data_IF_851195921795
#
_entry.id   IF_851195921795
#
_cell.length_a   1.000
_cell.length_b   1.000
_cell.length_c   1.000
_cell.angle_alpha   90.00
_cell.angle_beta   90.00
_cell.angle_gamma   90.00
#
_symmetry.space_group_name_H-M   'P 1'
#
loop_
_entity.id
_entity.type
_entity.pdbx_description
1 polymer ?
#
# COMPACT_ATOMS: atom_id res chain seq x y z
N UNK A 1 24.03 -23.76 11.90
CA UNK A 1 24.10 -22.83 10.16
C UNK A 1 22.53 -22.56 10.40
N UNK A 2 21.75 -21.21 10.12
CA UNK A 2 20.80 -21.26 9.89
C UNK A 2 19.85 -22.02 9.23
N UNK A 3 19.05 -22.60 9.49
CA UNK A 3 18.29 -23.66 9.10
C UNK A 3 17.36 -23.46 7.61
N UNK A 4 17.20 -23.94 6.49
CA UNK A 4 16.65 -23.68 5.44
C UNK A 4 15.35 -23.37 6.07
N UNK A 5 14.62 -23.14 4.65
CA UNK A 5 12.87 -22.72 4.96
C UNK A 5 12.16 -23.03 3.97
N UNK A 6 11.01 -23.53 4.25
CA UNK A 6 9.66 -23.21 3.54
C UNK A 6 9.06 -22.14 3.95
N UNK A 7 7.91 -21.90 2.61
CA UNK A 7 6.89 -20.80 2.59
C UNK A 7 5.53 -21.52 2.30
N UNK A 8 4.85 -21.69 2.89
CA UNK A 8 3.08 -22.13 3.11
C UNK A 8 2.16 -21.18 2.37
N UNK A 9 1.90 -21.00 1.19
CA UNK A 9 1.45 -20.31 0.57
C UNK A 9 2.36 -20.44 -0.72
N UNK A 10 1.58 -20.45 -2.18
CA UNK A 10 1.67 -20.62 -3.15
C UNK A 10 1.16 -19.09 -4.68
N UNK A 11 1.15 -17.87 -3.65
CA UNK A 11 -0.25 -16.57 -3.89
C UNK A 11 0.96 -15.43 -3.39
N UNK A 12 -0.12 -14.30 -3.93
CA UNK A 12 0.79 -13.01 -3.06
C UNK A 12 1.66 -13.16 -2.38
N UNK A 13 1.41 -13.26 -1.54
CA UNK A 13 1.53 -13.32 0.29
C UNK A 13 2.57 -13.94 0.44
N UNK A 14 2.75 -15.45 0.13
CA UNK A 14 3.78 -16.20 -0.14
C UNK A 14 4.89 -15.89 -1.02
N UNK A 15 4.87 -15.34 -2.31
CA UNK A 15 5.79 -14.84 -3.15
C UNK A 15 6.20 -13.07 -2.27
N UNK A 16 5.83 -12.10 -1.71
CA UNK A 16 6.26 -11.24 -0.84
C UNK A 16 7.45 -11.84 0.00
N UNK A 17 6.96 -13.00 0.65
CA UNK A 17 8.15 -13.61 1.99
C UNK A 17 9.07 -14.04 1.34
N UNK A 18 8.65 -15.09 0.34
CA UNK A 18 10.01 -15.07 -0.36
C UNK A 18 10.95 -14.26 -0.97
N UNK A 19 10.53 -13.15 -1.32
CA UNK A 19 11.03 -11.57 -1.74
C UNK A 19 11.70 -11.31 -0.65
N UNK A 20 11.18 -11.10 0.47
CA UNK A 20 11.51 -10.72 2.33
C UNK A 20 12.76 -11.66 2.47
N UNK A 21 12.51 -12.62 2.98
CA UNK A 21 13.86 -13.42 2.86
C UNK A 21 14.35 -14.21 2.43
N UNK A 22 14.65 -14.17 0.79
CA UNK A 22 16.11 -14.04 -0.21
C UNK A 22 16.95 -12.54 0.05
N UNK A 23 16.04 -12.01 0.35
CA UNK A 23 16.89 -10.97 0.25
C UNK A 23 17.71 -10.35 1.92
N UNK A 24 16.68 -10.49 2.48
CA UNK A 24 17.33 -9.85 4.01
C UNK A 24 18.10 -11.48 4.45
N UNK A 25 17.96 -12.11 4.12
CA UNK A 25 18.69 -13.65 4.64
C UNK A 25 18.97 -14.23 3.24
N UNK A 26 20.27 -14.51 2.70
CA UNK A 26 20.84 -14.83 1.34
C UNK A 26 20.86 -16.55 1.30
N UNK A 27 21.81 -16.42 2.86
CA UNK A 27 22.30 -17.60 2.91
C UNK A 27 21.51 -18.97 3.28
N UNK A 28 20.35 -18.53 3.62
CA UNK A 28 19.10 -19.52 3.99
C UNK A 28 19.27 -20.27 2.47
N UNK A 29 18.03 -21.46 1.90
CA UNK A 29 17.63 -21.34 0.91
C UNK A 29 16.31 -22.19 0.79
N UNK A 30 15.07 -21.17 0.10
CA UNK A 30 14.07 -21.89 -0.11
C UNK A 30 13.56 -22.97 -0.59
N UNK A 31 13.53 -23.95 0.26
CA UNK A 31 13.17 -25.54 -0.32
C UNK A 31 12.18 -25.63 -0.89
N UNK A 32 10.70 -24.33 -0.86
CA UNK A 32 9.86 -25.34 -1.43
C UNK A 32 9.10 -24.43 -0.95
N UNK A 33 7.92 -23.94 -1.69
CA UNK A 33 6.05 -23.62 -1.41
C UNK A 33 5.65 -24.61 -1.42
N UNK A 34 4.74 -24.60 -0.17
CA UNK A 34 3.78 -25.75 0.38
C UNK A 34 2.20 -25.27 0.14
N UNK A 35 1.57 -26.12 0.28
CA UNK A 35 -0.43 -25.90 -0.07
C UNK A 35 -0.63 -27.37 0.42
N UNK A 36 -2.14 -27.18 0.80
CA UNK A 36 -3.07 -27.98 1.33
C UNK A 36 -4.51 -27.47 0.87
N UNK A 37 -4.86 -27.32 -0.41
CA UNK A 37 -6.11 -26.95 -0.97
C UNK A 37 -6.16 -27.33 -2.12
N UNK A 38 -7.29 -27.11 -3.13
CA UNK A 38 -7.36 -27.64 -3.93
C UNK A 38 -7.22 -26.75 -5.23
N UNK A 39 -6.58 -25.64 -4.65
CA UNK A 39 -6.21 -24.42 -5.39
C UNK A 39 -5.37 -25.29 -6.80
N UNK A 40 -5.60 -24.67 -7.58
CA UNK A 40 -4.45 -24.79 -8.41
C UNK A 40 -3.05 -23.46 -9.07
N UNK A 41 -2.39 -24.55 -8.23
CA UNK A 41 -0.89 -23.71 -7.82
C UNK A 41 0.11 -24.15 -9.22
N UNK A 42 0.65 -23.14 -9.72
CA UNK A 42 2.42 -23.80 -10.62
C UNK A 42 2.91 -24.64 -9.86
N UNK A 43 3.48 -25.61 -10.80
CA UNK A 43 4.96 -26.32 -10.47
C UNK A 43 5.85 -25.52 -9.61
N UNK A 44 6.11 -24.57 -10.23
CA UNK A 44 7.32 -23.56 -9.76
C UNK A 44 7.18 -22.21 -9.55
N UNK A 45 7.40 -21.56 -8.90
CA UNK A 45 7.47 -20.02 -8.53
C UNK A 45 9.27 -19.64 -9.05
N UNK A 46 9.62 -18.99 -9.98
CA UNK A 46 10.81 -18.26 -9.64
C UNK A 46 11.85 -19.53 -9.40
N UNK A 47 11.60 -20.98 -10.47
CA UNK A 47 12.64 -22.04 -9.83
C UNK A 47 12.45 -22.39 -8.78
N UNK A 48 11.39 -22.67 -7.49
CA UNK A 48 11.58 -22.85 -6.60
C UNK A 48 9.84 -23.66 -6.68
N UNK A 49 10.11 -24.56 -6.66
CA UNK A 49 9.26 -26.12 -6.26
C UNK A 49 8.21 -26.03 -5.79
N UNK A 50 6.69 -25.79 -5.94
CA UNK A 50 5.47 -25.98 -5.42
C UNK A 50 4.93 -27.10 -4.73
N UNK A 51 5.09 -27.73 -3.38
CA UNK A 51 4.46 -28.77 -3.07
C UNK A 51 2.98 -28.90 -2.55
N UNK A 52 2.16 -29.62 -2.84
CA UNK A 52 0.80 -30.24 -2.40
C UNK A 52 1.38 -30.93 -1.42
N UNK A 53 0.95 -30.88 0.05
CA UNK A 53 1.46 -31.49 1.31
C UNK A 53 0.11 -32.77 1.07
N UNK A 54 -0.63 -32.63 0.51
CA UNK A 54 -1.87 -33.78 0.70
C UNK A 54 -1.06 -34.94 0.24
N UNK A 55 -0.49 -34.42 -1.16
CA UNK A 55 -0.18 -35.68 -2.30
C UNK A 55 1.48 -36.36 -2.20
N UNK A 56 2.12 -35.40 -1.22
CA UNK A 56 3.59 -35.49 -1.07
C UNK A 56 4.17 -35.71 -0.33
N UNK A 57 4.77 -37.50 -0.74
CA UNK A 57 5.65 -37.97 0.17
C UNK A 57 6.47 -37.38 1.10
N UNK A 58 6.11 -37.32 3.25
CA UNK A 58 7.38 -35.80 4.10
C UNK A 58 8.65 -36.90 3.70
N UNK A 59 9.36 -38.03 3.61
CA UNK A 59 10.43 -38.58 2.85
C UNK A 59 11.23 -37.27 1.92
N UNK A 60 10.13 -36.69 1.14
CA UNK A 60 10.89 -35.94 0.07
C UNK A 60 10.96 -34.36 0.79
N UNK A 61 10.75 -34.08 1.92
CA UNK A 61 10.66 -32.89 2.32
C UNK A 61 11.88 -33.09 3.75
N UNK A 62 12.55 -31.98 3.83
CA UNK A 62 13.14 -31.53 4.80
C UNK A 62 12.62 -30.87 6.36
N UNK A 63 11.98 -31.96 6.94
CA UNK A 63 11.22 -32.22 8.42
C UNK A 63 12.00 -30.73 9.16
N UNK A 64 13.19 -30.80 9.27
CA UNK A 64 14.40 -29.98 10.06
C UNK A 64 14.39 -28.34 9.77
N UNK A 65 13.67 -27.82 8.67
CA UNK A 65 13.56 -26.36 7.64
C UNK A 65 12.65 -26.14 8.72
N UNK A 66 12.83 -24.62 8.90
CA UNK A 66 11.50 -23.96 9.29
C UNK A 66 10.36 -23.30 8.18
N UNK A 67 9.05 -22.86 8.60
CA UNK A 67 8.20 -23.40 7.42
C UNK A 67 7.10 -21.73 8.06
N UNK A 68 7.57 -20.98 7.23
CA UNK A 68 6.56 -19.55 7.56
C UNK A 68 5.40 -19.78 6.79
N UNK A 69 4.50 -19.50 7.79
CA UNK A 69 2.79 -19.40 7.14
C UNK A 69 2.53 -18.32 6.54
N UNK A 70 2.75 -18.18 5.21
CA UNK A 70 2.49 -16.67 4.38
C UNK A 70 0.86 -16.32 3.72
N UNK A 71 -0.16 -16.94 5.09
CA UNK A 71 -1.42 -16.66 4.00
C UNK A 71 -2.04 -16.18 5.54
N UNK A 72 -3.63 -15.81 4.82
CA UNK A 72 -4.33 -15.01 6.03
C UNK A 72 -4.84 -15.93 6.87
N UNK A 73 -4.60 -14.51 8.04
CA UNK A 73 -4.77 -15.20 9.72
C UNK A 73 -5.56 -16.58 9.92
N UNK A 74 -6.99 -15.80 9.87
CA UNK A 74 -7.66 -17.01 9.69
C UNK A 74 -7.66 -18.24 9.31
N UNK A 75 -6.59 -18.36 8.74
CA UNK A 75 -6.14 -19.78 8.21
C UNK A 75 -4.94 -20.95 8.83
N UNK A 76 -4.30 -19.70 10.06
CA UNK A 76 -3.22 -19.83 10.12
C UNK A 76 -3.10 -21.34 11.15
N UNK A 77 -3.63 -21.71 12.51
CA UNK A 77 -4.51 -22.59 13.26
C UNK A 77 -4.69 -24.01 12.24
N UNK A 78 -4.91 -23.92 11.31
CA UNK A 78 -5.41 -25.29 10.33
C UNK A 78 -4.45 -25.56 9.45
N UNK A 79 -3.69 -24.52 9.05
CA UNK A 79 -2.15 -24.79 8.41
C UNK A 79 -1.35 -24.98 9.55
N UNK A 80 -1.63 -24.85 10.86
CA UNK A 80 -0.07 -25.38 11.56
C UNK A 80 -0.36 -26.60 11.97
N UNK A 81 -2.00 -27.18 11.93
CA UNK A 81 -2.30 -28.50 12.17
C UNK A 81 -1.65 -29.65 11.24
N UNK A 82 -1.72 -29.42 10.11
CA UNK A 82 -1.37 -29.95 8.63
C UNK A 82 0.14 -29.73 8.59
N UNK A 83 0.85 -29.34 8.76
CA UNK A 83 2.47 -28.84 8.85
C UNK A 83 2.41 -30.00 10.57
N UNK A 84 2.31 -30.17 11.57
CA UNK A 84 2.34 -31.31 12.57
C UNK A 84 1.99 -32.44 12.13
N UNK A 85 1.32 -32.43 11.47
CA UNK A 85 0.50 -34.19 10.83
C UNK A 85 1.88 -34.38 9.77
N UNK A 86 2.35 -33.24 9.06
CA UNK A 86 3.32 -33.54 8.54
C UNK A 86 4.52 -33.86 8.44
N UNK A 87 4.84 -33.61 9.95
CA UNK A 87 5.97 -34.19 10.67
C UNK A 87 6.99 -32.71 10.93
N UNK A 88 6.36 -31.91 10.82
CA UNK A 88 7.28 -30.53 11.21
C UNK A 88 7.42 -30.14 12.77
N UNK A 89 8.58 -29.80 13.37
CA UNK A 89 8.87 -29.88 14.71
C UNK A 89 7.95 -28.56 14.98
N UNK A 90 7.10 -27.93 15.84
CA UNK A 90 6.04 -26.77 16.27
C UNK A 90 7.08 -25.82 16.49
N UNK A 91 7.94 -25.67 17.03
CA UNK A 91 9.38 -25.18 17.19
C UNK A 91 9.85 -24.19 15.64
N UNK A 92 9.48 -24.87 14.71
CA UNK A 92 9.89 -24.60 13.66
C UNK A 92 9.21 -24.40 12.44
N UNK A 93 7.62 -23.85 13.10
CA UNK A 93 6.22 -23.42 12.60
C UNK A 93 6.24 -21.86 13.25
N UNK A 94 6.60 -20.93 11.84
CA UNK A 94 6.44 -19.47 12.20
C UNK A 94 5.54 -18.85 11.53
N UNK A 95 3.93 -18.67 12.55
CA UNK A 95 3.22 -18.04 11.49
C UNK A 95 3.55 -16.16 10.87
N UNK A 96 3.24 -15.65 9.51
CA UNK A 96 3.66 -14.48 9.37
C UNK A 96 2.40 -13.93 10.10
N UNK A 97 2.58 -12.91 11.16
CA UNK A 97 2.00 -11.84 11.47
C UNK A 97 1.51 -10.62 11.01
N UNK A 98 0.55 -10.05 11.43
CA UNK A 98 0.74 -8.78 10.66
C UNK A 98 1.96 -7.74 10.98
N UNK A 99 2.32 -8.51 12.62
CA UNK A 99 3.72 -7.71 13.02
C UNK A 99 5.04 -8.15 12.47
N UNK A 100 4.80 -9.28 12.39
CA UNK A 100 6.12 -10.13 11.57
C UNK A 100 6.47 -9.36 10.36
N UNK A 101 5.39 -9.41 9.63
CA UNK A 101 4.86 -8.80 7.86
C UNK A 101 5.47 -7.55 7.75
N UNK A 102 4.85 -6.55 9.03
CA UNK A 102 5.43 -5.24 9.07
C UNK A 102 6.95 -5.04 9.31
N UNK A 103 7.62 -5.80 10.10
CA UNK A 103 9.00 -6.15 10.18
C UNK A 103 9.73 -6.47 8.91
N UNK A 104 9.77 -7.59 8.75
CA UNK A 104 10.40 -8.08 7.48
C UNK A 104 9.85 -7.09 6.25
N UNK A 105 9.03 -6.43 6.21
CA UNK A 105 8.77 -5.80 5.20
C UNK A 105 9.42 -4.10 5.01
N UNK A 106 9.61 -3.39 6.34
CA UNK A 106 10.12 -2.58 6.82
C UNK A 106 11.81 -2.52 6.27
N UNK A 107 12.52 -3.60 6.72
CA UNK A 107 14.20 -4.37 6.68
C UNK A 107 14.35 -4.56 5.13
N UNK A 108 13.24 -4.69 4.59
CA UNK A 108 13.11 -5.26 3.01
C UNK A 108 13.52 -4.08 2.34
N UNK A 109 12.49 -2.95 2.70
CA UNK A 109 12.48 -1.39 1.86
C UNK A 109 13.78 -0.71 1.93
N UNK A 110 14.04 -0.66 3.13
CA UNK A 110 15.66 -0.53 3.91
C UNK A 110 16.53 -0.48 2.77
N UNK A 111 16.56 -1.91 2.71
CA UNK A 111 17.71 -2.75 2.13
C UNK A 111 17.76 -2.69 0.57
N UNK A 112 16.47 -2.26 0.46
CA UNK A 112 16.18 -2.06 -1.31
C UNK A 112 16.87 -0.53 -1.91
N UNK A 113 16.26 -0.07 -0.66
CA UNK A 113 16.06 1.60 -1.04
C UNK A 113 18.02 1.84 -1.25
N UNK A 114 18.44 1.34 0.52
CA UNK A 114 20.15 1.33 0.23
C UNK A 114 20.75 0.82 -1.16
N UNK A 115 20.41 -0.27 -1.49
CA UNK A 115 20.93 -0.40 -2.66
C UNK A 115 21.20 0.29 -3.64
N UNK A 116 19.71 1.53 -4.25
CA UNK A 116 19.50 1.83 -4.99
C UNK A 116 20.19 3.40 -4.60
N UNK A 117 20.62 3.92 -3.45
CA UNK A 117 21.55 4.82 -3.32
C UNK A 117 20.53 5.62 -2.44
N UNK A 118 19.70 4.97 -2.18
CA UNK A 118 18.21 6.01 -1.07
C UNK A 118 18.09 5.98 -0.09
N UNK A 119 17.66 6.89 0.71
CA UNK A 119 17.54 7.51 2.66
C UNK A 119 15.92 6.49 2.55
N UNK A 120 15.85 5.19 2.78
CA UNK A 120 14.21 4.99 4.19
C UNK A 120 14.51 5.74 5.20
N UNK A 121 13.68 6.87 5.47
CA UNK A 121 13.42 7.69 6.24
C UNK A 121 11.87 7.42 6.93
N UNK A 122 11.86 7.11 8.20
CA UNK A 122 10.50 6.21 8.44
C UNK A 122 10.20 6.69 9.50
N UNK A 123 9.30 7.19 10.03
CA UNK A 123 7.88 7.42 11.01
C UNK A 123 7.89 6.56 11.82
N UNK A 124 9.11 6.45 13.49
CA UNK A 124 8.77 5.40 14.26
C UNK A 124 8.11 5.86 15.43
N UNK A 125 7.10 4.62 16.04
CA UNK A 125 6.13 4.88 17.40
C UNK A 125 7.68 5.11 18.72
N UNK A 126 8.34 4.68 18.31
CA UNK A 126 9.23 4.06 19.45
C UNK A 126 10.46 5.42 19.12
N UNK A 127 11.00 6.41 18.37
CA UNK A 127 11.54 7.05 19.00
C UNK A 127 11.15 8.45 20.05
N UNK A 128 11.82 8.54 20.91
CA UNK A 128 12.08 8.92 21.96
C UNK A 128 11.53 10.75 21.12
N UNK A 129 10.79 11.36 21.88
CA UNK A 129 10.64 12.46 21.35
C UNK A 129 12.34 13.55 21.84
N UNK A 130 12.93 13.82 20.77
CA UNK A 130 13.83 14.46 21.15
C UNK A 130 13.80 16.01 21.77
N UNK A 131 14.18 16.65 22.78
CA UNK A 131 13.62 17.18 23.72
C UNK A 131 12.74 18.48 23.30
N UNK A 132 11.49 18.75 23.59
CA UNK A 132 11.01 19.94 22.88
C UNK A 132 11.51 21.04 23.26
N UNK A 133 11.96 21.40 21.05
CA UNK A 133 11.90 22.63 21.10
C UNK A 133 11.79 23.71 22.19
N UNK A 134 12.11 24.72 22.45
CA UNK A 134 11.97 25.32 23.43
C UNK A 134 11.65 27.01 22.74
N UNK A 135 10.52 26.92 21.62
CA UNK A 135 9.55 27.46 20.69
C UNK A 135 8.17 26.86 20.85
N UNK A 136 7.59 28.45 21.02
CA UNK A 136 5.84 27.82 21.05
C UNK A 136 5.63 27.92 19.34
N UNK A 137 5.96 26.52 18.89
CA UNK A 137 5.75 26.23 17.68
C UNK A 137 4.35 26.18 16.94
N UNK A 138 3.47 27.43 16.41
CA UNK A 138 2.68 27.26 16.61
C UNK A 138 2.05 26.01 15.64
N UNK A 139 1.34 25.51 16.23
CA UNK A 139 0.24 24.93 15.51
C UNK A 139 -0.33 25.26 14.10
N UNK A 140 1.19 24.30 12.83
CA UNK A 140 0.09 24.45 11.88
C UNK A 140 -1.36 23.44 11.46
N UNK A 141 -1.98 24.54 10.95
CA UNK A 141 -3.51 23.81 10.61
C UNK A 141 -3.61 23.18 9.46
N UNK A 142 -3.75 21.60 10.45
CA UNK A 142 -3.80 20.59 9.73
C UNK A 142 -4.71 20.09 9.37
N UNK A 143 -4.90 18.96 8.69
CA UNK A 143 -6.22 18.09 8.58
C UNK A 143 -5.96 16.76 7.86
N UNK A 144 -6.27 15.65 8.42
CA UNK A 144 -6.25 14.14 7.91
C UNK A 144 -7.51 13.92 7.42
N UNK A 145 -7.88 14.30 6.32
CA UNK A 145 -9.37 13.31 5.87
C UNK A 145 -9.58 12.22 6.04
N UNK A 146 -10.65 11.68 6.45
CA UNK A 146 -10.71 10.03 6.76
C UNK A 146 -12.21 10.17 5.41
N UNK A 147 -11.49 9.33 4.37
CA UNK A 147 -12.07 8.93 3.59
C UNK A 147 -13.41 7.82 4.04
N UNK A 148 -14.42 8.17 4.13
CA UNK A 148 -15.74 7.15 4.91
C UNK A 148 -16.61 7.12 3.26
N UNK A 149 -17.01 5.80 3.06
CA UNK A 149 -18.16 5.84 2.31
C UNK A 149 -19.66 5.49 2.89
N UNK A 150 -20.62 5.71 2.53
CA UNK A 150 -21.90 5.23 3.65
C UNK A 150 -22.41 3.70 3.40
N UNK A 151 -21.46 2.93 2.32
CA UNK A 151 -21.09 1.39 2.68
C UNK A 151 -20.49 1.04 3.16
N UNK A 152 -19.39 1.63 3.77
CA UNK A 152 -18.50 1.39 4.67
C UNK A 152 -19.43 1.16 5.81
N UNK A 153 -18.39 -0.52 6.81
CA UNK A 153 -19.13 -1.26 7.52
C UNK A 153 -18.54 -0.61 8.65
N UNK A 154 -19.21 -0.26 9.67
CA UNK A 154 -18.85 0.37 11.04
C UNK A 154 -17.68 -0.66 11.81
N UNK A 155 -16.80 -0.65 12.87
CA UNK A 155 -16.05 -1.35 13.73
C UNK A 155 -16.49 -1.94 14.11
N UNK A 156 -16.00 -3.23 15.12
CA UNK A 156 -16.73 -3.67 16.27
C UNK A 156 -16.36 -2.90 17.50
N UNK A 157 -15.38 -1.65 17.10
CA UNK A 157 -14.78 -1.26 18.78
C UNK A 157 -15.35 0.09 18.42
N UNK A 158 -15.23 0.68 19.00
CA UNK A 158 -15.61 2.33 18.76
C UNK A 158 -13.96 3.16 18.52
N UNK A 159 -13.61 3.61 16.75
CA UNK A 159 -12.84 3.95 17.17
C UNK A 159 -12.65 5.80 17.13
N UNK A 160 -12.17 6.63 17.95
CA UNK A 160 -12.25 7.79 18.42
C UNK A 160 -11.39 8.48 17.03
N UNK A 161 -11.64 9.78 16.59
CA UNK A 161 -10.94 10.83 15.65
C UNK A 161 -9.67 11.46 16.47
N UNK A 162 -8.75 11.53 15.83
CA UNK A 162 -7.66 12.28 16.82
C UNK A 162 -7.83 14.18 16.18
N UNK A 163 -7.43 14.80 17.21
CA UNK A 163 -8.07 16.31 16.93
C UNK A 163 -7.69 17.00 15.49
N UNK A 164 -6.69 16.42 14.82
CA UNK A 164 -6.70 16.73 13.29
C UNK A 164 -7.07 16.16 12.14
N UNK A 165 -7.73 14.59 12.99
CA UNK A 165 -8.78 14.27 11.93
C UNK A 165 -9.99 14.23 11.70
N UNK A 166 -10.80 14.66 10.52
CA UNK A 166 -12.19 14.96 10.28
C UNK A 166 -12.29 13.83 9.20
N UNK A 167 -13.67 13.02 9.05
CA UNK A 167 -14.05 12.55 8.27
C UNK A 167 -14.87 12.98 6.95
N UNK A 168 -14.52 12.96 6.02
CA UNK A 168 -14.81 13.08 4.69
C UNK A 168 -15.54 12.05 3.39
N UNK A 169 -17.78 11.91 3.57
CA UNK A 169 -18.01 11.45 2.77
C UNK A 169 -17.78 11.25 1.20
N UNK A 170 -17.01 10.49 0.74
CA UNK A 170 -16.67 9.82 -0.52
C UNK A 170 -18.14 9.48 -1.44
N UNK A 171 -18.13 9.60 -2.59
CA UNK A 171 -19.36 9.68 -3.24
C UNK A 171 -20.78 9.77 -2.92
N UNK A 172 -20.70 10.95 -1.74
CA UNK A 172 -22.04 12.00 -1.38
C UNK A 172 -22.94 11.74 -2.48
N UNK A 173 -22.94 12.13 -3.48
CA UNK A 173 -23.70 12.30 -4.29
C UNK A 173 -24.41 11.01 -4.97
N UNK A 174 -23.85 9.66 -5.20
CA UNK A 174 -24.36 8.47 -5.28
C UNK A 174 -24.84 8.18 -3.95
N UNK A 175 -24.84 8.78 -3.50
CA UNK A 175 -25.48 8.08 -1.67
C UNK A 175 -26.76 7.77 -1.47
N UNK A 176 -27.41 7.17 -0.93
CA UNK A 176 -28.62 7.47 -0.28
C UNK A 176 -28.81 8.19 0.75
N UNK A 177 -27.96 8.68 1.94
CA UNK A 177 -28.07 9.15 2.91
C UNK A 177 -26.86 10.34 2.27
N UNK A 178 -26.36 11.05 3.78
CA UNK A 178 -25.41 11.57 4.32
C UNK A 178 -24.95 11.15 5.60
N UNK A 179 -23.85 11.23 6.28
CA UNK A 179 -22.89 10.88 7.17
C UNK A 179 -23.27 11.52 8.23
N UNK A 180 -23.83 11.25 9.03
CA UNK A 180 -24.31 11.82 10.36
C UNK A 180 -22.51 12.25 11.36
N UNK A 181 -21.87 11.58 10.94
CA UNK A 181 -20.43 11.61 11.55
C UNK A 181 -19.48 12.46 10.76
N UNK A 182 -19.54 12.51 9.70
CA UNK A 182 -18.56 13.09 8.38
C UNK A 182 -18.74 14.86 8.80
N UNK A 183 -18.01 15.66 9.17
CA UNK A 183 -17.37 16.67 9.37
C UNK A 183 -17.49 17.44 7.47
N UNK A 184 -17.38 16.86 6.32
CA UNK A 184 -17.34 16.92 4.96
C UNK A 184 -17.94 16.23 4.43
N UNK A 185 -18.19 16.86 3.00
CA UNK A 185 -18.94 15.84 1.88
C UNK A 185 -18.43 16.44 0.41
N UNK A 186 -17.67 15.44 0.03
CA UNK A 186 -16.96 15.22 -1.52
C UNK A 186 -17.55 15.87 -2.55
N UNK A 187 -19.26 16.19 -2.67
CA UNK A 187 -20.11 16.94 -3.81
C UNK A 187 -20.47 18.40 -3.18
N UNK A 188 -19.50 19.15 -2.52
CA UNK A 188 -19.43 20.43 -1.85
C UNK A 188 -18.43 21.32 -3.33
N UNK A 189 -18.67 22.67 -3.25
CA UNK A 189 -17.67 23.37 -3.97
C UNK A 189 -17.32 22.36 -5.47
N UNK A 190 -16.27 22.92 -5.78
CA UNK A 190 -16.03 22.08 -7.08
C UNK A 190 -15.47 20.40 -6.92
N UNK A 191 -16.33 20.03 -7.59
CA UNK A 191 -15.91 18.15 -7.34
C UNK A 191 -16.19 17.39 -8.34
N UNK A 192 -15.90 15.80 -7.86
CA UNK A 192 -16.30 15.21 -9.18
C UNK A 192 -16.78 14.05 -8.02
N UNK A 193 -17.85 14.14 -7.21
CA UNK A 193 -18.59 12.95 -6.49
C UNK A 193 -19.39 11.74 -7.61
N UNK A 194 -19.95 12.72 -8.29
CA UNK A 194 -20.36 11.76 -9.74
C UNK A 194 -19.97 10.84 -10.02
N UNK A 195 -17.98 10.77 -9.98
CA UNK A 195 -17.40 9.99 -10.38
C UNK A 195 -16.92 8.34 -9.30
N UNK A 196 -17.47 8.42 -8.66
CA UNK A 196 -16.73 7.45 -7.35
C UNK A 196 -17.33 6.28 -7.41
N UNK A 197 -17.69 5.54 -7.86
CA UNK A 197 -18.06 4.39 -8.84
C UNK A 197 -16.65 3.99 -9.35
N UNK A 198 -15.84 4.74 -9.85
CA UNK A 198 -14.44 4.70 -10.52
C UNK A 198 -13.49 5.15 -9.59
N UNK A 199 -13.90 6.27 -9.33
CA UNK A 199 -12.69 7.20 -8.56
C UNK A 199 -12.32 6.64 -7.64
N UNK A 200 -13.63 6.15 -6.58
CA UNK A 200 -13.30 5.90 -4.99
C UNK A 200 -13.09 6.86 -4.33
N UNK A 201 -12.00 6.85 -3.26
CA UNK A 201 -11.56 7.66 -2.63
C UNK A 201 -11.04 8.59 -3.37
N UNK A 202 -10.46 9.00 -4.58
CA UNK A 202 -10.27 9.56 -4.92
C UNK A 202 -10.87 11.01 -5.41
N UNK A 203 -12.43 10.46 -5.32
CA UNK A 203 -13.14 12.12 -5.19
C UNK A 203 -13.08 12.80 -3.74
N UNK A 204 -13.06 12.35 -2.95
CA UNK A 204 -12.45 12.78 -1.74
C UNK A 204 -10.82 13.60 -1.84
N UNK A 205 -9.75 12.57 -2.90
CA UNK A 205 -8.54 13.57 -3.07
C UNK A 205 -8.83 14.54 -3.91
N UNK A 206 -9.70 14.64 -4.98
CA UNK A 206 -10.22 16.28 -5.55
C UNK A 206 -10.39 16.55 -5.11
N UNK A 207 -11.29 16.78 -4.07
CA UNK A 207 -12.62 17.82 -3.68
C UNK A 207 -11.12 18.13 -2.32
N UNK A 208 -10.48 17.80 -1.63
CA UNK A 208 -9.48 18.40 -0.60
C UNK A 208 -8.66 19.09 -2.00
N UNK A 209 -7.83 19.16 -2.56
CA UNK A 209 -6.72 19.39 -3.74
C UNK A 209 -8.07 21.13 -4.03
N UNK A 210 -8.96 21.12 -4.11
CA UNK A 210 -10.11 22.27 -4.77
C UNK A 210 -10.32 23.07 -3.61
N UNK A 211 -10.24 22.35 -2.33
CA UNK A 211 -11.49 23.02 -1.64
C UNK A 211 -10.92 23.36 -0.06
N UNK A 212 -10.30 22.34 0.15
CA UNK A 212 -9.04 22.31 1.74
C UNK A 212 -8.23 23.75 2.09
N UNK A 213 -8.21 23.96 3.04
CA UNK A 213 -7.32 25.30 3.50
C UNK A 213 -6.08 25.41 3.99
N UNK A 214 -5.97 24.30 4.89
CA UNK A 214 -4.99 23.73 5.71
C UNK A 214 -3.53 23.52 4.95
N UNK A 215 -2.66 23.86 5.91
CA UNK A 215 -1.17 23.99 4.95
C UNK A 215 -1.08 22.73 5.18
N UNK A 216 -1.08 22.06 6.03
CA UNK A 216 -0.98 20.70 5.96
C UNK A 216 -2.20 19.42 5.88
N UNK A 217 -1.69 18.91 4.42
CA UNK A 217 -3.27 18.08 4.47
C UNK A 217 -3.12 16.53 4.07
N UNK A 218 -4.04 15.46 4.99
CA UNK A 218 -4.06 14.01 4.81
C UNK A 218 -5.10 13.91 3.89
N UNK A 219 -4.79 12.71 3.24
CA UNK A 219 -5.61 11.56 3.14
C UNK A 219 -5.68 10.52 3.54
N UNK A 220 -6.15 9.59 4.39
CA UNK A 220 -6.40 8.24 4.68
C UNK A 220 -8.06 7.16 4.55
N UNK A 221 -7.63 5.89 4.42
CA UNK A 221 -9.08 5.45 4.77
C UNK A 221 -9.82 5.27 5.98
N UNK A 222 -11.27 4.98 6.48
CA UNK A 222 -11.62 4.71 7.36
C UNK A 222 -11.51 3.41 7.63
N UNK A 223 -10.87 2.65 7.49
CA UNK A 223 -10.32 1.06 7.43
C UNK A 223 -8.78 0.96 7.29
N UNK A 224 -8.27 1.76 7.29
CA UNK A 224 -6.58 1.94 7.12
C UNK A 224 -5.64 3.39 7.73
N UNK A 225 -5.45 3.40 8.49
CA UNK A 225 -4.70 5.07 9.03
C UNK A 225 -3.31 4.85 9.50
N UNK A 226 -2.98 5.98 9.24
CA UNK A 226 -1.49 6.01 9.40
C UNK A 226 -1.30 5.73 10.93
N UNK A 227 -0.01 5.17 11.14
CA UNK A 227 0.46 5.00 12.19
C UNK A 227 2.05 6.30 12.53
N UNK A 228 1.37 7.21 13.02
CA UNK A 228 2.08 8.65 13.27
C UNK A 228 2.17 8.34 14.83
N UNK A 229 3.88 8.38 15.48
CA UNK A 229 3.95 9.48 16.66
C UNK A 229 3.39 10.35 17.07
N UNK A 230 3.28 11.01 18.35
CA UNK A 230 2.74 12.46 18.82
C UNK A 230 3.26 13.35 18.32
N UNK A 231 4.66 13.63 18.00
CA UNK A 231 5.21 14.56 17.22
C UNK A 231 5.53 14.27 15.97
N UNK A 232 4.84 14.00 15.40
CA UNK A 232 4.87 13.80 13.71
C UNK A 232 4.70 14.89 13.15
N UNK A 233 3.63 16.23 14.19
CA UNK A 233 3.73 17.35 13.23
C UNK A 233 4.85 18.42 13.44
N UNK A 234 5.45 18.07 14.81
CA UNK A 234 6.85 18.96 14.88
C UNK A 234 7.96 18.59 14.13
N UNK A 235 8.28 17.20 13.40
CA UNK A 235 8.56 16.66 12.40
C UNK A 235 8.61 17.01 11.09
N UNK A 236 7.02 17.03 11.00
CA UNK A 236 6.90 17.88 9.83
C UNK A 236 7.38 19.27 9.63
N UNK A 237 7.30 20.09 10.49
CA UNK A 237 7.62 21.18 10.54
C UNK A 237 8.92 21.32 10.70
N UNK A 238 9.82 20.90 11.62
CA UNK A 238 11.39 20.85 11.99
C UNK A 238 11.95 20.41 10.96
N UNK A 239 11.78 19.44 10.64
CA UNK A 239 12.20 18.31 9.82
C UNK A 239 12.01 18.29 8.28
N UNK A 240 11.50 19.59 7.51
CA UNK A 240 11.27 19.96 6.44
C UNK A 240 10.75 18.77 5.49
N UNK A 241 9.62 18.08 6.05
CA UNK A 241 9.36 17.10 5.60
C UNK A 241 7.96 17.72 4.58
N UNK A 242 8.13 17.06 3.14
CA UNK A 242 7.50 17.67 2.02
C UNK A 242 6.34 16.76 1.89
N UNK A 243 6.34 15.18 2.16
CA UNK A 243 5.46 14.88 2.17
C UNK A 243 5.44 13.35 3.46
N UNK A 244 4.46 12.87 3.77
CA UNK A 244 4.56 11.33 4.48
C UNK A 244 3.73 10.15 3.73
N UNK A 245 4.44 9.26 2.62
CA UNK A 245 3.60 7.63 2.39
C UNK A 245 3.49 6.77 3.05
N UNK A 246 2.61 5.83 2.88
CA UNK A 246 2.30 4.63 3.46
C UNK A 246 3.99 3.58 2.92
N UNK A 247 4.75 3.13 4.43
CA UNK A 247 5.65 1.90 3.59
C UNK A 247 5.40 1.35 2.46
N UNK A 248 5.91 1.01 1.71
CA UNK A 248 6.00 0.81 -0.19
C UNK A 248 6.17 -0.82 0.16
N UNK A 249 4.81 -1.59 -0.68
CA UNK A 249 4.70 -2.86 -0.66
C UNK A 249 5.01 -3.61 -1.56
N UNK A 250 6.24 -4.65 -1.58
CA UNK A 250 6.59 -5.30 -2.82
C UNK A 250 5.59 -6.34 -3.76
N UNK A 251 5.46 -5.92 -4.82
CA UNK A 251 4.80 -6.34 -5.66
C UNK A 251 5.60 -7.30 -6.87
N UNK A 252 5.15 -8.41 -8.00
CA UNK A 252 5.75 -8.84 -8.52
C UNK A 252 5.23 -9.06 -10.07
N UNK A 253 5.88 -9.15 -11.35
CA UNK A 253 7.59 -9.23 -11.49
C UNK A 253 7.87 -7.54 -11.36
N UNK A 254 6.92 -6.55 -11.43
CA UNK A 254 7.32 -5.18 -11.34
C UNK A 254 5.89 -4.23 -11.20
N UNK A 255 5.69 -3.57 -11.06
CA UNK A 255 4.70 -2.16 -11.24
C UNK A 255 3.76 -2.80 -12.59
N UNK A 256 4.07 -2.93 -13.46
CA UNK A 256 3.35 -2.55 -14.59
C UNK A 256 2.73 -4.23 -14.85
N UNK A 257 3.98 -5.15 -14.77
CA UNK A 257 3.68 -6.42 -15.07
C UNK A 257 2.54 -6.84 -13.89
N UNK A 258 2.39 -6.33 -12.32
CA UNK A 258 1.78 -6.16 -11.19
C UNK A 258 0.33 -6.14 -11.42
N UNK A 259 0.10 -4.82 -12.46
CA UNK A 259 -1.43 -4.45 -12.79
C UNK A 259 -1.38 -5.18 -13.86
N UNK A 260 -0.81 -5.68 -14.94
CA UNK A 260 -1.14 -6.15 -16.41
C UNK A 260 -1.74 -7.91 -15.83
N UNK A 261 -1.63 -8.14 -14.53
CA UNK A 261 -1.58 -9.78 -14.01
C UNK A 261 -3.06 -9.28 -13.46
N UNK A 262 -3.58 -8.36 -13.00
CA UNK A 262 -4.81 -8.16 -11.90
C UNK A 262 -6.23 -7.60 -12.59
N UNK A 263 -5.79 -6.43 -13.71
CA UNK A 263 -6.34 -5.56 -14.24
C UNK A 263 -6.61 -4.98 -15.79
N UNK A 264 -7.48 -4.27 -16.47
CA UNK A 264 -7.83 -5.06 -17.35
C UNK A 264 -6.12 -3.94 -18.46
N UNK A 265 -5.32 -5.17 -18.90
CA UNK A 265 -4.32 -4.33 -19.86
C UNK A 265 -4.25 -3.21 -20.89
N UNK A 266 -5.39 -2.95 -21.58
CA UNK A 266 -6.20 -1.84 -22.49
C UNK A 266 -5.83 -0.51 -21.65
N UNK A 267 -6.63 -0.59 -20.28
CA UNK A 267 -6.16 0.85 -19.58
C UNK A 267 -5.26 1.35 -19.32
N UNK A 268 -4.27 0.15 -19.09
CA UNK A 268 -2.72 -0.07 -18.76
C UNK A 268 -2.18 1.30 -19.92
N UNK A 269 -2.18 0.49 -21.17
CA UNK A 269 -1.63 1.01 -22.30
C UNK A 269 -2.21 2.37 -22.75
N UNK A 270 -3.62 2.33 -22.27
CA UNK A 270 -3.95 3.63 -22.44
C UNK A 270 -3.58 4.90 -21.61
N UNK A 271 -3.47 4.75 -20.57
CA UNK A 271 -2.83 5.58 -19.06
C UNK A 271 -1.19 6.11 -20.29
N UNK A 272 -0.75 4.84 -19.88
CA UNK A 272 0.95 5.53 -20.65
C UNK A 272 0.51 6.44 -21.83
N UNK A 273 0.10 5.99 -22.70
CA UNK A 273 -0.24 7.60 -24.24
C UNK A 273 -0.79 8.25 -23.67
N UNK A 274 -1.50 8.52 -22.52
CA UNK A 274 -1.96 10.14 -22.24
C UNK A 274 -0.95 10.53 -20.99
N UNK A 275 -0.05 9.88 -20.35
CA UNK A 275 0.71 10.66 -19.84
C UNK A 275 1.71 10.57 -20.65
N UNK A 276 2.43 10.19 -22.19
CA UNK A 276 3.68 10.53 -22.94
C UNK A 276 2.78 11.73 -23.42
N UNK A 277 1.65 12.01 -23.78
CA UNK A 277 1.08 13.05 -24.47
C UNK A 277 1.26 14.27 -23.58
N UNK A 278 0.40 14.10 -22.33
CA UNK A 278 0.58 15.80 -21.27
C UNK A 278 1.10 15.84 -20.65
N UNK A 279 2.44 14.87 -20.65
CA UNK A 279 3.76 15.14 -20.13
C UNK A 279 4.65 14.11 -20.67
N UNK A 280 5.54 14.83 -22.17
CA UNK A 280 6.37 13.97 -22.76
C UNK A 280 7.78 13.77 -22.08
N UNK A 281 7.61 14.64 -21.32
CA UNK A 281 9.47 14.80 -20.27
C UNK A 281 9.12 13.48 -19.81
N UNK A 282 8.20 13.04 -19.01
CA UNK A 282 7.56 11.97 -18.39
C UNK A 282 7.89 10.56 -18.72
N UNK A 283 7.15 10.39 -20.22
CA UNK A 283 7.22 9.44 -20.68
C UNK A 283 7.98 8.10 -20.78
N UNK A 284 9.84 8.69 -21.48
CA UNK A 284 10.40 7.23 -21.44
C UNK A 284 10.39 6.86 -19.80
N UNK A 285 10.36 8.03 -19.05
CA UNK A 285 11.18 7.87 -17.60
C UNK A 285 9.97 6.99 -16.35
N UNK A 286 9.10 7.32 -16.99
CA UNK A 286 7.61 6.39 -16.32
C UNK A 286 7.20 5.30 -17.08
N UNK A 287 7.74 4.87 -17.89
CA UNK A 287 7.27 3.36 -18.58
C UNK A 287 8.41 2.55 -17.92
N UNK A 288 10.40 3.42 -18.21
CA UNK A 288 11.33 2.61 -17.40
C UNK A 288 10.51 1.94 -16.03
N UNK A 289 10.25 3.37 -15.52
CA UNK A 289 10.33 3.51 -13.72
C UNK A 289 9.09 2.14 -13.28
N UNK A 290 7.95 1.87 -14.23
CA UNK A 290 6.83 0.98 -14.27
C UNK A 290 7.35 -0.50 -14.50
N UNK A 291 8.63 -0.80 -15.38
CA UNK A 291 9.01 -2.04 -16.05
C UNK A 291 9.98 -2.61 -14.59
N UNK A 292 11.05 -1.39 -14.47
CA UNK A 292 11.92 -2.21 -13.48
C UNK A 292 11.72 -1.96 -11.67
N UNK A 293 10.95 -1.27 -11.44
CA UNK A 293 10.67 -1.03 -9.84
C UNK A 293 9.41 -2.05 -9.43
N UNK A 294 9.62 -2.18 -8.60
CA UNK A 294 7.96 -3.31 -7.60
C UNK A 294 8.02 -3.19 -6.20
N UNK A 295 8.26 -1.84 -5.82
CA UNK A 295 7.92 -1.19 -4.68
C UNK A 295 6.88 0.05 -4.74
N UNK A 296 5.79 0.32 -3.88
CA UNK A 296 4.81 0.77 -4.16
C UNK A 296 3.99 1.01 -3.09
N UNK A 297 3.90 2.39 -2.60
CA UNK A 297 3.22 3.04 -1.68
C UNK A 297 1.60 2.70 -1.87
N UNK A 298 0.94 1.71 -1.54
CA UNK A 298 -0.36 1.66 -1.45
C UNK A 298 -1.53 2.34 -0.95
N UNK A 299 -2.98 2.36 -1.90
CA UNK A 299 -4.14 2.90 -1.42
C UNK A 299 -4.43 4.61 -1.33
N UNK A 300 -3.33 5.28 -1.96
CA UNK A 300 -3.43 6.33 -2.60
C UNK A 300 -3.74 7.31 -1.06
N UNK A 301 -2.79 6.55 0.50
CA UNK A 301 -3.04 7.40 1.43
C UNK A 301 -1.53 8.10 1.16
N UNK A 302 -1.70 10.02 1.63
CA UNK A 302 -1.14 10.38 1.68
C UNK A 302 -1.21 11.69 2.99
N UNK A 303 -0.04 12.07 3.01
CA UNK A 303 0.16 13.28 3.95
C UNK A 303 0.66 14.57 3.38
N UNK A 304 0.94 15.43 2.88
CA UNK A 304 1.49 16.36 2.52
C UNK A 304 1.22 17.89 3.10
N UNK A 305 2.15 18.81 2.80
CA UNK A 305 2.32 20.46 2.58
C UNK A 305 1.45 20.49 1.77
N UNK A 306 0.21 21.29 1.85
CA UNK A 306 -0.89 21.91 0.53
C UNK A 306 0.16 22.01 -0.72
N UNK A 307 1.02 23.03 -0.70
CA UNK A 307 1.36 23.01 -2.13
C UNK A 307 2.11 21.52 -2.87
N UNK A 308 2.66 20.76 -1.89
CA UNK A 308 3.31 19.28 -2.75
C UNK A 308 1.72 18.61 -2.81
N UNK A 309 0.53 18.66 -2.11
CA UNK A 309 -0.54 17.90 -2.49
C UNK A 309 -0.95 18.52 -4.05
N UNK A 310 -1.13 19.75 -4.28
CA UNK A 310 -1.75 20.46 -5.19
C UNK A 310 -0.88 20.23 -6.06
N UNK A 311 0.67 19.91 -6.05
CA UNK A 311 1.36 20.00 -7.22
C UNK A 311 0.95 18.50 -8.11
N UNK A 312 0.85 17.75 -7.10
CA UNK A 312 1.08 16.12 -7.62
C UNK A 312 -0.65 16.02 -8.06
N UNK A 313 -1.61 16.76 -7.88
CA UNK A 313 -2.91 16.34 -7.73
C UNK A 313 -3.03 17.81 -9.03
N UNK A 314 -2.72 19.08 -9.48
CA UNK A 314 -2.28 19.34 -10.79
C UNK A 314 -1.75 18.46 -11.61
N UNK A 315 -1.07 17.44 -11.50
CA UNK A 315 -0.07 16.46 -12.13
C UNK A 315 -0.83 15.52 -12.75
N UNK A 316 -1.68 14.82 -11.40
CA UNK A 316 -2.60 13.14 -11.43
C UNK A 316 -3.46 13.66 -12.00
N UNK A 317 -4.71 14.57 -11.82
CA UNK A 317 -6.11 14.44 -12.37
C UNK A 317 -6.34 14.99 -13.59
N UNK A 318 -5.24 15.90 -14.01
CA UNK A 318 -5.65 15.20 -15.91
C UNK A 318 -5.16 14.40 -16.54
N UNK A 319 -4.51 13.39 -16.09
CA UNK A 319 -4.24 11.96 -16.77
C UNK A 319 -5.50 11.22 -16.41
N UNK A 320 -5.98 11.29 -14.90
CA UNK A 320 -6.57 10.03 -14.56
C UNK A 320 -8.57 10.59 -15.05
N UNK A 321 -8.55 12.04 -15.69
CA UNK A 321 -9.94 12.85 -15.96
C UNK A 321 -9.87 12.07 -17.40
N UNK A 322 -8.61 12.59 -18.26
CA UNK A 322 -8.72 11.95 -19.68
C UNK A 322 -8.22 10.87 -20.01
N UNK A 323 -8.57 9.70 -19.12
CA UNK A 323 -8.38 8.24 -18.92
C UNK A 323 -9.66 7.52 -19.07
N UNK A 324 -10.39 9.00 -17.84
CA UNK A 324 -12.00 8.28 -17.55
C UNK A 324 -13.00 8.41 -18.86
N UNK A 325 -12.33 9.60 -19.24
CA UNK A 325 -13.54 9.94 -20.22
C UNK A 325 -13.62 9.38 -21.75
N UNK A 326 -12.08 8.92 -21.71
CA UNK A 326 -11.72 8.37 -22.98
C UNK A 326 -12.06 6.52 -22.98
N UNK A 327 -12.05 6.19 -21.65
CA UNK A 327 -12.24 4.52 -21.47
C UNK A 327 -13.96 4.51 -20.76
N UNK A 328 -14.46 5.44 -19.93
CA UNK A 328 -16.23 5.33 -19.70
C UNK A 328 -15.94 4.09 -18.61
N UNK A 329 -17.32 3.52 -18.29
CA UNK A 329 -17.44 2.90 -17.92
C UNK A 329 -16.99 1.40 -17.89
N UNK A 330 -17.01 0.42 -17.00
CA UNK A 330 -16.75 -1.09 -17.35
C UNK A 330 -17.68 -1.70 -16.68
N UNK A 331 -18.38 -2.87 -17.22
CA UNK A 331 -19.06 -3.50 -16.88
C UNK A 331 -18.73 -4.54 -15.63
N UNK A 332 -17.79 -4.95 -15.18
CA UNK A 332 -17.10 -5.61 -14.45
C UNK A 332 -16.95 -3.85 -13.17
N UNK A 333 -17.72 -4.71 -12.27
CA UNK A 333 -17.43 -3.43 -11.43
C UNK A 333 -16.26 -3.07 -10.25
N UNK A 334 -15.64 -4.41 -10.17
CA UNK A 334 -14.29 -4.02 -9.82
C UNK A 334 -13.43 -3.52 -10.61
N UNK A 335 -12.83 -3.76 -11.68
CA UNK A 335 -12.40 -3.41 -12.95
C UNK A 335 -13.01 -2.09 -13.08
N UNK A 336 -13.76 -1.60 -12.99
CA UNK A 336 -14.51 -0.44 -13.04
C UNK A 336 -13.72 0.89 -12.25
N UNK A 337 -13.06 -0.26 -11.48
CA UNK A 337 -12.26 1.56 -10.25
C UNK A 337 -11.09 1.55 -10.73
N UNK A 338 -10.86 1.42 -11.68
CA UNK A 338 -9.06 1.11 -12.70
C UNK A 338 -8.50 2.87 -12.28
N UNK A 339 -9.36 3.84 -12.30
CA UNK A 339 -8.62 5.57 -12.04
C UNK A 339 -8.19 5.32 -10.38
N UNK A 340 -9.05 4.38 -9.47
CA UNK A 340 -7.79 4.17 -8.16
C UNK A 340 -7.14 3.12 -8.19
N UNK A 341 -6.72 1.97 -9.20
CA UNK A 341 -5.90 1.45 -9.42
C UNK A 341 -4.34 2.03 -10.00
N UNK A 342 -4.95 2.99 -11.65
CA UNK A 342 -3.67 3.43 -11.81
C UNK A 342 -3.25 4.64 -11.04
N UNK A 343 -4.32 4.75 -10.23
CA UNK A 343 -3.48 6.24 -9.68
C UNK A 343 -2.30 5.80 -8.25
N UNK A 344 -2.59 4.46 -7.60
CA UNK A 344 -1.84 3.86 -7.31
C UNK A 344 -0.05 4.10 -7.25
N UNK A 345 -0.20 3.82 -9.35
CA UNK A 345 1.16 3.52 -10.06
C UNK A 345 1.75 5.01 -9.86
N UNK A 346 0.66 5.52 -10.36
CA UNK A 346 0.97 7.22 -10.76
C UNK A 346 1.62 7.84 -10.00
N UNK A 347 0.98 7.93 -8.41
CA UNK A 347 1.38 8.40 -6.74
C UNK A 347 3.15 8.15 -6.76
N UNK A 348 3.48 6.86 -6.86
CA UNK A 348 4.88 6.47 -6.63
C UNK A 348 6.25 6.80 -7.66
N UNK A 349 5.39 6.85 -9.00
CA UNK A 349 6.25 7.36 -10.30
C UNK A 349 6.43 9.28 -9.85
N UNK A 350 5.16 9.69 -9.49
CA UNK A 350 5.49 11.11 -9.07
C UNK A 350 6.57 11.64 -8.13
N UNK A 351 6.44 10.80 -6.68
CA UNK A 351 7.22 10.94 -5.85
C UNK A 351 8.66 10.42 -6.45
N UNK A 352 8.93 9.33 -6.78
CA UNK A 352 10.16 9.06 -7.32
C UNK A 352 10.89 10.25 -8.35
N UNK A 353 10.35 10.49 -9.36
CA UNK A 353 11.01 11.12 -10.02
C UNK A 353 11.22 12.81 -9.55
N UNK A 354 11.03 13.45 -7.70
CA UNK A 354 11.14 14.68 -7.06
C UNK A 354 11.60 13.91 -5.81
N UNK A 355 12.19 13.05 -6.11
CA UNK A 355 12.84 12.35 -4.36
C UNK A 355 13.87 13.40 -3.94
N UNK A 356 14.49 13.37 -5.51
CA UNK A 356 15.94 14.62 -5.11
C UNK A 356 15.54 15.77 -4.38
N UNK A 357 14.30 16.21 -4.42
CA UNK A 357 13.69 18.36 -4.25
C UNK A 357 12.90 17.78 -2.87
N UNK A 358 12.41 16.81 -3.12
CA UNK A 358 11.30 16.43 -1.95
C UNK A 358 11.79 15.76 -0.89
N UNK A 359 11.48 16.29 0.40
CA UNK A 359 11.87 15.01 1.60
C UNK A 359 10.82 14.48 1.80
N UNK A 360 10.23 13.18 1.64
CA UNK A 360 9.85 12.12 1.34
C UNK A 360 9.63 11.11 2.48
N UNK A 361 9.05 11.15 3.57
CA UNK A 361 9.38 10.12 4.71
C UNK A 361 8.42 8.96 4.85
N UNK A 362 8.08 8.00 5.40
CA UNK A 362 7.17 7.17 5.42
C UNK A 362 6.24 6.79 6.69
N UNK A 363 5.35 6.41 6.84
CA UNK A 363 4.87 5.17 8.05
C UNK A 363 4.03 4.53 7.72
N UNK A 364 3.92 3.37 8.44
CA UNK A 364 3.15 2.33 8.27
C UNK A 364 1.89 2.70 8.98
N UNK A 365 1.00 1.63 8.46
CA UNK A 365 -0.73 1.91 8.98
C UNK A 365 -1.04 0.74 9.38
N UNK A 366 -1.76 0.90 10.37
CA UNK A 366 -2.75 0.11 10.96
C UNK A 366 -4.03 -0.57 9.86
N UNK A 367 -4.33 -1.61 10.29
CA UNK A 367 -5.91 -2.07 9.20
C UNK A 367 -6.95 -2.22 10.80
N UNK A 368 -7.75 -1.53 10.76
CA UNK A 368 -9.07 -2.12 11.59
C UNK A 368 -10.20 -2.98 11.15
N UNK A 369 -10.18 -3.86 12.13
CA UNK A 369 -11.07 -4.88 11.25
C UNK A 369 -12.69 -4.81 11.79
#
# INVERSE_FOLDING_TARGET
MKNNYYIFGAHPRGYTMYQYLRTLEPDRKNLGFLFDNEEKNPGEVEGVRVYDLGNTDPGNLDLSAVVYIATRGIFHEHIKGVLLVAGFASENIISVTPQLDTKLRNEYVEKIYKSEGRTFEKLSMDEDATEPADEELGCGDACIYVAKNAYDKDFSEEVSLKEYEAIIQAGTILADSRLDDAAFYDDRGENISDRNRQFCELTALYWIWKNAKQEVIGLEHWRRRFLLPDNWMERLESGKIDVILSVPLCVMPSLEGNYKSRHDRTVWDKMVTILKELYPEDGEAAERFFREKNLYSPCNMIIARREVLRDYCDWLFPILLRLNDEIGALEDAYQNRYPGFISERLLNYYFDKRRDILHIVYADKSFLN
#
